data_IF_974170435887
#
_entry.id   IF_974170435887
#
_cell.length_a   1.000
_cell.length_b   1.000
_cell.length_c   1.000
_cell.angle_alpha   90.00
_cell.angle_beta   90.00
_cell.angle_gamma   90.00
#
_symmetry.space_group_name_H-M   'P 1'
#
loop_
_entity.id
_entity.type
_entity.pdbx_description
1 polymer ?
#
# COMPACT_ATOMS: atom_id res chain seq x y z
N UNK A 1 -2.74 -2.87 5.70
CA UNK A 1 -1.62 -3.20 6.88
C UNK A 1 -1.59 -1.47 6.37
N UNK A 2 -0.70 -0.42 7.21
CA UNK A 2 -0.85 0.59 7.67
C UNK A 2 0.20 0.89 8.12
N UNK A 3 1.22 2.08 7.46
CA UNK A 3 2.56 2.52 7.99
C UNK A 3 2.47 3.91 8.15
N UNK A 4 3.17 4.08 9.39
CA UNK A 4 3.39 5.49 9.20
C UNK A 4 4.61 6.46 8.71
N UNK A 5 4.82 7.28 7.89
CA UNK A 5 6.07 7.78 7.14
C UNK A 5 6.75 9.07 8.37
N UNK A 6 7.29 8.91 8.78
CA UNK A 6 7.86 10.27 10.06
C UNK A 6 8.12 11.24 9.47
N UNK A 7 9.34 11.01 8.23
CA UNK A 7 9.57 11.85 7.35
C UNK A 7 8.75 13.06 6.88
N UNK A 8 7.53 12.39 6.36
CA UNK A 8 6.57 13.11 5.52
C UNK A 8 5.33 13.29 6.42
N UNK A 9 5.36 12.90 7.49
CA UNK A 9 4.51 12.76 8.50
C UNK A 9 2.92 12.81 7.66
N UNK A 10 2.98 11.72 7.73
CA UNK A 10 1.60 11.07 6.56
C UNK A 10 2.02 9.33 6.83
N UNK A 11 0.39 9.07 6.78
CA UNK A 11 0.30 7.36 6.67
C UNK A 11 0.40 7.07 4.76
N UNK A 12 0.95 6.02 4.85
CA UNK A 12 0.50 5.01 3.88
C UNK A 12 -0.17 3.49 4.15
N UNK A 13 -1.00 3.36 3.37
CA UNK A 13 -1.82 2.04 3.19
C UNK A 13 -1.60 0.68 2.45
N UNK A 14 -1.00 -0.63 2.57
CA UNK A 14 -1.26 -1.62 1.46
C UNK A 14 -2.01 -1.62 0.81
N UNK A 15 -1.81 -1.26 -0.58
CA UNK A 15 -2.60 -2.07 -2.29
C UNK A 15 -3.08 -3.46 -2.16
N UNK A 16 -2.41 -3.96 -1.79
CA UNK A 16 -2.00 -5.78 -2.42
C UNK A 16 -0.87 -5.71 -2.44
N UNK A 17 -0.02 -4.85 -3.62
CA UNK A 17 1.24 -5.09 -3.95
C UNK A 17 2.51 -4.06 -3.90
N UNK A 18 1.93 -2.66 -3.53
CA UNK A 18 3.08 -1.44 -3.44
C UNK A 18 2.06 -0.89 -2.14
N UNK A 19 2.50 -0.15 -1.87
CA UNK A 19 2.21 1.05 -0.44
C UNK A 19 1.97 2.75 -1.54
N UNK A 20 0.57 2.84 -0.83
CA UNK A 20 0.26 3.75 -1.46
C UNK A 20 -0.53 5.28 -0.50
N UNK A 21 0.00 6.23 -0.44
CA UNK A 21 -0.36 7.59 0.37
C UNK A 21 -1.56 7.52 0.99
N UNK A 22 -1.82 7.70 2.22
CA UNK A 22 -3.81 7.90 2.64
C UNK A 22 -3.35 9.36 2.82
N UNK A 23 -4.40 10.00 1.84
CA UNK A 23 -4.41 11.06 1.88
C UNK A 23 -5.21 11.39 2.89
N UNK A 24 -5.28 12.45 3.21
CA UNK A 24 -6.31 12.95 4.78
C UNK A 24 -6.07 12.07 5.77
N UNK A 25 -5.58 10.83 5.87
CA UNK A 25 -5.39 9.92 6.81
C UNK A 25 -6.99 9.11 6.87
N UNK A 26 -7.68 9.29 5.81
CA UNK A 26 -8.84 8.65 5.34
C UNK A 26 -8.83 7.23 5.83
N UNK A 27 -8.43 6.61 5.17
CA UNK A 27 -7.86 5.19 5.00
C UNK A 27 -7.62 4.34 6.79
N UNK A 28 -6.59 5.34 7.24
CA UNK A 28 -5.95 4.96 8.77
C UNK A 28 -6.92 5.25 10.07
N UNK A 29 -8.17 6.66 9.57
CA UNK A 29 -9.11 6.59 10.16
C UNK A 29 -10.30 5.55 10.14
N UNK A 30 -10.45 5.24 8.80
CA UNK A 30 -11.87 4.29 8.52
C UNK A 30 -11.00 2.89 9.39
N UNK A 31 -10.24 2.27 9.41
CA UNK A 31 -9.74 1.34 10.17
C UNK A 31 -9.83 1.49 11.56
N UNK A 32 -9.57 3.20 11.95
CA UNK A 32 -10.54 2.80 13.35
C UNK A 32 -11.87 2.55 13.67
N UNK A 33 -12.44 3.08 13.26
CA UNK A 33 -13.88 2.60 12.52
C UNK A 33 -14.24 0.93 13.20
N UNK A 34 -13.51 0.66 11.83
CA UNK A 34 -13.82 -1.06 11.95
C UNK A 34 -13.17 -2.08 13.01
N UNK A 35 -12.15 -1.21 13.84
CA UNK A 35 -11.82 -1.89 14.59
C UNK A 35 -12.71 -1.87 15.68
N UNK A 36 -13.69 -0.02 16.21
CA UNK A 36 -14.83 -0.24 17.05
C UNK A 36 -15.73 -1.07 16.48
N UNK A 37 -16.42 -1.05 15.32
CA UNK A 37 -17.59 -1.91 14.78
C UNK A 37 -16.95 -3.71 15.17
N UNK A 38 -15.89 -4.31 15.18
CA UNK A 38 -15.06 -5.32 15.43
C UNK A 38 -15.74 -5.50 16.92
N UNK A 39 -14.99 -4.35 17.93
CA UNK A 39 -15.06 -4.78 19.11
C UNK A 39 -16.66 -4.88 19.58
N UNK A 40 -17.41 -3.72 19.28
CA UNK A 40 -18.99 -4.21 19.49
C UNK A 40 -19.79 -5.00 18.81
N UNK A 41 -19.08 -6.45 18.14
CA UNK A 41 -19.29 -7.36 17.42
C UNK A 41 -19.23 -8.17 18.42
N UNK A 42 -17.70 -8.66 19.03
CA UNK A 42 -17.85 -9.33 19.99
C UNK A 42 -17.96 -9.60 20.97
N UNK A 43 -18.30 -8.16 21.65
CA UNK A 43 -18.98 -7.56 22.89
C UNK A 43 -20.34 -8.50 22.97
N UNK A 44 -20.94 -8.45 21.87
CA UNK A 44 -22.66 -8.51 21.38
C UNK A 44 -22.71 -9.91 21.36
N UNK A 45 -21.24 -10.60 20.81
CA UNK A 45 -21.59 -12.17 20.62
C UNK A 45 -20.87 -12.95 21.64
N UNK A 46 -20.04 -12.27 22.57
CA UNK A 46 -19.53 -12.95 23.86
C UNK A 46 -19.96 -12.70 25.27
N UNK A 47 -21.43 -12.05 25.17
CA UNK A 47 -22.45 -11.91 26.17
C UNK A 47 -23.20 -12.47 26.09
N UNK A 48 -22.59 -13.69 26.91
CA UNK A 48 -23.59 -14.08 28.28
C UNK A 48 -23.62 -13.12 29.75
N UNK A 49 -23.05 -11.64 29.22
CA UNK A 49 -23.28 -10.79 29.69
C UNK A 49 -24.40 -10.77 29.59
N UNK A 50 -24.97 -10.21 30.79
CA UNK A 50 -26.39 -9.67 30.82
C UNK A 50 -26.94 -8.15 30.13
N UNK A 51 -27.21 -8.58 29.39
CA UNK A 51 -27.59 -7.06 28.01
C UNK A 51 -27.50 -5.50 29.64
N UNK A 52 -26.76 -5.07 29.67
CA UNK A 52 -26.90 -3.82 30.75
C UNK A 52 -25.92 -4.09 31.65
N UNK A 53 -24.96 -4.62 31.57
CA UNK A 53 -23.87 -5.00 32.62
C UNK A 53 -22.93 -3.68 32.70
N UNK A 54 -22.72 -2.76 33.71
CA UNK A 54 -21.92 -1.75 34.02
C UNK A 54 -20.70 -1.62 32.53
N UNK A 55 -20.23 -2.92 32.99
CA UNK A 55 -18.61 -2.87 32.05
C UNK A 55 -19.44 -2.62 30.02
N UNK A 56 -20.20 -3.43 29.85
CA UNK A 56 -20.73 -2.89 28.19
C UNK A 56 -21.27 -1.69 27.99
N UNK A 57 -22.05 -1.01 29.22
CA UNK A 57 -22.11 0.65 29.23
C UNK A 57 -20.83 1.32 29.15
N UNK A 58 -19.95 0.67 29.77
CA UNK A 58 -18.66 1.60 29.52
C UNK A 58 -17.91 1.38 28.82
N UNK A 59 -17.97 0.66 28.00
CA UNK A 59 -17.06 0.52 26.59
C UNK A 59 -18.21 1.23 25.53
N UNK A 60 -19.18 0.58 25.43
CA UNK A 60 -19.79 0.98 24.76
C UNK A 60 -19.79 2.70 24.53
N UNK A 61 -19.93 3.03 25.87
CA UNK A 61 -19.78 4.92 26.02
C UNK A 61 -18.17 5.27 25.05
N UNK A 62 -17.38 4.30 25.49
CA UNK A 62 -15.70 4.51 25.26
C UNK A 62 -15.60 4.62 23.80
N UNK A 63 -16.82 3.39 22.94
CA UNK A 63 -16.39 3.45 21.08
C UNK A 63 -16.99 4.15 20.62
N UNK A 64 -18.29 4.66 21.30
CA UNK A 64 -18.94 5.96 20.45
C UNK A 64 -18.00 7.11 20.57
N UNK A 65 -17.34 7.48 21.51
CA UNK A 65 -16.55 8.82 21.53
C UNK A 65 -15.69 8.16 20.64
N UNK A 66 -14.66 6.93 20.07
CA UNK A 66 -14.12 7.34 18.74
C UNK A 66 -14.89 7.37 17.14
N UNK A 67 -16.17 7.46 17.19
CA UNK A 67 -16.91 8.19 16.18
C UNK A 67 -16.85 9.52 15.51
N UNK A 68 -16.02 10.05 16.71
CA UNK A 68 -15.41 11.63 16.88
C UNK A 68 -14.21 11.65 15.71
N UNK A 69 -14.25 12.14 14.49
CA UNK A 69 -12.85 12.16 13.60
C UNK A 69 -11.91 12.94 15.09
N UNK A 70 -11.38 13.78 15.85
CA UNK A 70 -10.70 14.40 16.25
C UNK A 70 -10.56 13.18 17.42
N UNK A 71 -11.23 12.36 17.99
CA UNK A 71 -10.85 11.10 18.86
C UNK A 71 -10.15 10.28 18.20
N UNK A 72 -10.41 10.13 17.27
CA UNK A 72 -9.87 8.92 16.28
C UNK A 72 -8.34 9.63 15.90
N UNK A 73 -8.29 10.55 15.09
CA UNK A 73 -6.75 11.71 14.99
C UNK A 73 -6.25 11.21 16.43
N UNK A 74 -6.68 11.55 17.77
CA UNK A 74 -5.69 11.18 18.66
C UNK A 74 -5.74 9.62 19.02
N UNK A 75 -6.05 9.05 18.93
CA UNK A 75 -5.72 7.45 18.90
C UNK A 75 -4.51 6.84 18.09
N UNK A 76 -4.93 7.16 16.65
CA UNK A 76 -3.64 6.85 16.09
C UNK A 76 -2.69 7.38 16.61
N UNK A 77 -2.08 9.30 16.61
CA UNK A 77 -1.30 9.52 17.33
C UNK A 77 -0.69 8.49 18.24
N UNK A 78 -1.65 8.13 19.48
CA UNK A 78 -1.17 7.54 20.40
C UNK A 78 -0.45 6.10 19.66
N UNK A 79 -0.86 4.75 18.96
CA UNK A 79 -0.71 4.20 18.37
C UNK A 79 0.64 4.35 17.90
N UNK A 80 1.31 5.57 17.76
CA UNK A 80 2.66 6.01 17.02
C UNK A 80 3.73 5.85 18.51
N UNK A 81 3.45 6.27 19.55
CA UNK A 81 4.11 6.58 20.81
C UNK A 81 3.97 5.14 21.72
N UNK A 82 3.40 4.48 21.49
CA UNK A 82 2.80 3.45 22.72
C UNK A 82 2.98 1.89 22.60
N UNK A 83 3.36 1.91 21.10
CA UNK A 83 3.73 0.33 20.89
C UNK A 83 5.23 -0.18 21.02
N UNK A 84 5.79 -1.19 21.66
CA UNK A 84 6.68 -1.82 21.58
C UNK A 84 7.37 -2.22 19.93
N UNK A 85 6.19 -2.54 19.20
CA UNK A 85 6.13 -2.51 17.88
C UNK A 85 6.08 -1.56 16.92
N UNK A 86 6.69 -0.42 16.69
CA UNK A 86 6.11 1.10 16.26
C UNK A 86 5.64 0.41 14.76
N UNK A 87 3.95 1.08 14.10
CA UNK A 87 3.65 1.27 13.21
C UNK A 87 4.14 2.67 12.05
N UNK A 88 5.37 2.80 12.47
CA UNK A 88 6.17 3.92 11.45
C UNK A 88 7.64 3.32 11.29
N UNK A 89 7.74 4.00 10.35
CA UNK A 89 9.17 4.19 8.95
C UNK A 89 9.81 5.10 9.19
N UNK A 90 11.00 5.30 9.15
CA UNK A 90 12.06 6.80 8.87
C UNK A 90 11.63 7.54 7.51
N UNK A 91 11.34 7.02 6.62
CA UNK A 91 10.83 6.98 5.10
C UNK A 91 12.01 6.56 4.54
N UNK A 92 13.45 6.52 4.76
CA UNK A 92 14.60 5.71 3.81
C UNK A 92 14.14 4.53 3.57
N UNK A 93 13.70 3.78 4.21
CA UNK A 93 13.10 2.04 4.00
C UNK A 93 12.51 2.64 2.54
N UNK A 94 11.76 3.29 2.01
CA UNK A 94 10.86 3.15 0.68
C UNK A 94 11.85 3.61 -0.60
N UNK A 95 11.23 2.50 -1.26
CA UNK A 95 11.50 2.75 -2.47
C UNK A 95 13.55 2.19 -2.50
N UNK A 96 14.00 0.98 -1.66
CA UNK A 96 15.15 1.13 -1.79
C UNK A 96 15.81 -0.34 -2.61
N UNK A 97 14.59 -0.41 -3.15
CA UNK A 97 14.87 -2.25 -3.96
C UNK A 97 14.59 -1.80 -5.61
N UNK A 98 15.82 -1.37 -5.99
CA UNK A 98 15.86 -0.59 -7.33
C UNK A 98 15.89 -1.53 -8.27
N UNK A 99 15.74 -2.93 -8.13
CA UNK A 99 14.99 -4.02 -9.65
C UNK A 99 13.64 -4.01 -9.41
N UNK A 100 13.53 -3.69 -8.36
CA UNK A 100 11.43 -4.44 -8.24
C UNK A 100 10.81 -3.39 -8.57
N UNK A 101 9.88 -3.80 -9.45
CA UNK A 101 8.78 -2.74 -10.08
C UNK A 101 7.22 -3.44 -9.55
N UNK A 102 6.61 -2.95 -9.19
CA UNK A 102 5.43 -2.65 -8.46
C UNK A 102 4.32 -2.92 -9.70
N UNK A 103 3.78 -3.61 -10.19
CA UNK A 103 2.61 -3.10 -11.36
C UNK A 103 1.15 -3.83 -10.35
N UNK A 104 0.26 -3.64 -10.95
CA UNK A 104 -1.03 -3.57 -10.61
C UNK A 104 -1.58 -4.83 -10.14
N UNK A 105 -0.89 -5.71 -11.11
CA UNK A 105 -1.25 -7.77 -10.84
C UNK A 105 -0.42 -8.22 -9.53
N UNK A 106 0.78 -7.52 -9.45
CA UNK A 106 1.96 -8.06 -8.83
C UNK A 106 3.69 -7.01 -8.58
N UNK A 107 4.68 -7.74 -8.62
CA UNK A 107 5.93 -7.32 -8.31
C UNK A 107 6.78 -8.20 -9.48
N UNK A 108 7.42 -7.25 -9.73
CA UNK A 108 8.62 -8.06 -10.94
C UNK A 108 9.42 -7.70 -10.51
N UNK A 109 11.33 -8.91 -10.78
CA UNK A 109 12.37 -8.05 -10.52
C UNK A 109 12.53 -8.17 -12.13
N UNK A 110 13.34 -7.12 -12.24
CA UNK A 110 13.60 -6.23 -13.60
C UNK A 110 15.12 -7.22 -13.89
N UNK A 111 15.52 -7.72 -13.61
CA UNK A 111 16.85 -8.74 -13.89
C UNK A 111 16.87 -9.82 -13.94
N UNK A 112 15.31 -10.75 -13.77
CA UNK A 112 15.51 -11.96 -13.58
C UNK A 112 13.96 -12.29 -14.53
N UNK A 113 13.47 -11.52 -14.75
CA UNK A 113 12.13 -11.09 -15.24
C UNK A 113 11.28 -12.20 -14.21
N UNK A 114 11.32 -12.48 -12.79
CA UNK A 114 10.61 -12.90 -11.80
C UNK A 114 9.49 -12.13 -11.29
N UNK A 115 8.45 -12.78 -11.50
CA UNK A 115 7.23 -12.32 -11.09
C UNK A 115 6.71 -12.98 -9.83
N UNK A 116 6.12 -12.13 -8.73
CA UNK A 116 5.43 -12.44 -7.63
C UNK A 116 5.21 -11.77 -7.11
N UNK A 117 3.40 -12.16 -6.02
CA UNK A 117 2.67 -11.31 -5.31
C UNK A 117 3.46 -9.94 -4.50
N UNK A 118 3.08 -8.59 -4.10
CA UNK A 118 3.63 -8.07 -3.57
C UNK A 118 3.81 -8.34 -2.28
N UNK A 119 5.15 -7.92 -1.50
CA UNK A 119 5.25 -7.79 -0.35
C UNK A 119 5.33 -6.60 0.67
N UNK A 120 4.84 -6.00 1.54
CA UNK A 120 4.96 -4.82 2.55
C UNK A 120 6.22 -4.71 3.13
N UNK A 121 7.15 -5.97 3.61
CA UNK A 121 8.38 -5.47 3.98
C UNK A 121 9.02 -4.72 2.81
N UNK A 122 8.67 -4.63 1.49
CA UNK A 122 9.87 -4.29 0.17
C UNK A 122 9.73 -3.01 0.36
N UNK A 123 8.67 -2.00 0.77
CA UNK A 123 8.38 -0.90 0.89
C UNK A 123 8.48 0.01 -0.34
N UNK A 124 7.71 -0.62 -1.63
CA UNK A 124 7.85 -0.10 -2.74
C UNK A 124 6.85 1.12 -2.96
N UNK A 125 6.50 2.46 -3.59
CA UNK A 125 5.70 2.72 -4.04
C UNK A 125 5.20 3.16 -5.18
N UNK A 126 6.33 2.80 -6.08
CA UNK A 126 6.24 3.41 -7.39
C UNK A 126 6.17 2.29 -8.18
N UNK A 127 4.57 2.91 -8.60
CA UNK A 127 4.07 1.61 -9.52
C UNK A 127 3.89 1.82 -10.90
N UNK A 128 3.96 0.99 -11.89
CA UNK A 128 4.03 0.88 -13.11
C UNK A 128 2.29 0.75 -13.64
N UNK A 129 1.73 1.71 -14.46
CA UNK A 129 0.47 1.57 -14.29
C UNK A 129 -0.39 0.34 -15.20
N UNK A 130 0.49 -0.49 -15.92
CA UNK A 130 0.48 -1.45 -16.32
C UNK A 130 0.20 -2.74 -15.67
N UNK A 131 -0.65 -3.97 -15.75
CA UNK A 131 -0.35 -5.11 -16.00
C UNK A 131 0.98 -5.31 -16.69
N UNK A 132 2.01 -6.78 -15.48
CA UNK A 132 2.86 -7.56 -15.96
C UNK A 132 2.19 -8.47 -16.84
N UNK A 133 2.64 -8.50 -17.78
CA UNK A 133 2.15 -9.60 -18.69
C UNK A 133 3.28 -11.13 -18.79
N UNK A 134 4.36 -10.80 -18.70
CA UNK A 134 5.50 -11.64 -19.10
C UNK A 134 6.90 -10.82 -19.84
N UNK A 135 7.65 -11.70 -19.98
CA UNK A 135 8.88 -10.76 -21.13
C UNK A 135 8.28 -10.92 -22.37
N UNK A 136 7.73 -12.26 -22.76
CA UNK A 136 7.81 -12.92 -23.95
C UNK A 136 5.99 -11.40 -24.28
N UNK A 137 5.30 -11.05 -23.90
CA UNK A 137 4.61 -10.54 -24.10
C UNK A 137 4.64 -9.28 -25.33
N UNK A 138 3.89 -9.53 -26.95
CA UNK A 138 4.57 -9.10 -28.00
C UNK A 138 3.99 -7.63 -27.93
N UNK A 139 4.58 -6.46 -28.24
CA UNK A 139 4.34 -4.86 -28.20
C UNK A 139 3.96 -4.41 -29.79
N UNK A 140 3.48 -5.19 -30.68
CA UNK A 140 3.81 -5.15 -32.21
C UNK A 140 3.59 -2.75 -32.29
N UNK A 141 2.15 -2.72 -32.31
CA UNK A 141 2.27 -1.27 -32.41
C UNK A 141 3.38 -0.57 -31.57
N UNK A 142 4.28 -0.66 -31.00
CA UNK A 142 5.24 -0.28 -29.99
C UNK A 142 6.55 -0.45 -31.24
N UNK A 143 6.68 -1.89 -31.30
CA UNK A 143 8.03 -1.96 -32.63
C UNK A 143 7.61 -1.20 -34.10
N UNK A 144 6.39 -1.34 -34.36
CA UNK A 144 6.29 -0.54 -35.67
C UNK A 144 6.20 0.49 -35.74
N UNK A 145 5.77 1.11 -34.56
CA UNK A 145 6.16 2.97 -34.25
C UNK A 145 7.49 3.31 -34.57
N UNK A 146 8.56 2.50 -33.88
CA UNK A 146 9.90 2.78 -34.21
C UNK A 146 10.49 2.46 -35.31
N UNK A 147 10.05 1.10 -35.81
CA UNK A 147 10.45 0.99 -37.18
C UNK A 147 10.38 2.10 -38.11
N UNK A 148 9.23 2.16 -37.78
CA UNK A 148 8.46 3.99 -38.93
C UNK A 148 9.35 5.17 -38.42
N UNK A 149 9.79 5.23 -37.18
CA UNK A 149 10.23 6.33 -36.58
C UNK A 149 12.14 6.20 -37.39
N UNK A 150 12.40 4.72 -37.38
CA UNK A 150 13.74 4.99 -38.07
C UNK A 150 14.29 4.35 -39.43
N UNK A 151 12.80 4.45 -40.27
CA UNK A 151 13.01 4.29 -41.69
C UNK A 151 13.38 2.90 -41.88
N UNK A 152 13.14 1.64 -40.55
CA UNK A 152 13.20 0.65 -40.95
C UNK A 152 14.52 -0.20 -40.64
N UNK A 153 15.31 0.88 -40.25
CA UNK A 153 16.51 0.64 -39.26
C UNK A 153 17.18 -0.04 -38.36
N UNK A 154 16.58 -1.62 -38.76
CA UNK A 154 16.78 -2.74 -37.37
C UNK A 154 17.89 -2.48 -36.28
N UNK A 155 19.00 -1.81 -36.88
CA UNK A 155 19.97 -1.57 -35.66
C UNK A 155 19.80 -0.57 -34.82
N UNK A 156 19.00 0.95 -35.81
CA UNK A 156 18.74 2.03 -34.82
C UNK A 156 17.62 1.66 -33.43
N UNK A 157 16.18 0.74 -34.23
CA UNK A 157 15.56 -0.07 -33.29
C UNK A 157 15.93 -0.44 -32.09
N UNK A 158 16.53 -1.31 -32.60
CA UNK A 158 17.59 -2.39 -31.22
C UNK A 158 17.63 -1.79 -30.55
N UNK A 159 19.11 -0.38 -30.92
CA UNK A 159 19.73 0.38 -30.04
C UNK A 159 18.77 1.35 -28.70
N UNK A 160 17.44 1.42 -29.65
CA UNK A 160 16.65 2.86 -28.92
C UNK A 160 15.75 1.53 -27.81
N UNK A 161 15.49 0.10 -28.54
CA UNK A 161 14.81 -0.77 -27.02
C UNK A 161 16.35 -0.71 -25.78
N UNK A 162 17.09 -0.93 -26.16
CA UNK A 162 18.00 -0.84 -25.07
C UNK A 162 18.67 0.28 -24.63
N UNK A 163 18.29 1.58 -25.25
CA UNK A 163 18.19 2.92 -24.65
C UNK A 163 17.10 3.27 -23.30
N UNK A 164 15.79 2.80 -24.07
CA UNK A 164 14.73 2.76 -23.03
C UNK A 164 14.99 1.86 -22.04
N UNK A 165 15.15 0.69 -22.12
CA UNK A 165 15.58 -0.54 -21.14
C UNK A 165 16.51 0.32 -19.84
N UNK A 166 17.39 1.23 -20.55
CA UNK A 166 18.58 1.81 -19.08
C UNK A 166 17.62 2.61 -17.99
N UNK A 167 16.58 3.55 -18.50
CA UNK A 167 16.12 4.34 -17.99
C UNK A 167 15.00 3.76 -17.18
#
# INVERSE_FOLDING_TARGET
>A
KYVYVKLWGRWLYWSGHHWMEDIDNLKALSAVDYVCDEYQRILVESSEAEEGSDLVKAVNKRLNLLRDIPAREKLLECTLILREDPMYIEGDELDKQEFLVACPNGVVDVRTGEFSPGNPEQYILNVCSTDWKGLDEPSPTFIEFLSSSFDGDEAMVSYMLRLLGYG
#
